data_IF_489444356834
#
_entry.id   IF_489444356834
#
_cell.length_a   1.000
_cell.length_b   1.000
_cell.length_c   1.000
_cell.angle_alpha   90.00
_cell.angle_beta   90.00
_cell.angle_gamma   90.00
#
_symmetry.space_group_name_H-M   'P 1'
#
loop_
_entity.id
_entity.type
_entity.pdbx_description
1 polymer ?
#
# COMPACT_ATOMS: atom_id res chain seq x y z
N UNK A 1 -1.92 75.18 -25.62
CA UNK A 1 -1.86 75.84 -24.52
C UNK A 1 -1.39 75.68 -22.72
N UNK A 2 -0.58 76.08 -22.35
CA UNK A 2 -0.36 77.24 -21.69
C UNK A 2 -1.71 77.22 -20.48
N UNK A 3 -0.54 77.86 -18.84
CA UNK A 3 -0.26 78.46 -18.24
C UNK A 3 -0.04 77.55 -16.44
N UNK A 4 0.94 77.83 -15.64
CA UNK A 4 1.57 78.71 -15.78
C UNK A 4 2.04 78.38 -14.11
N UNK A 5 3.52 78.49 -13.91
CA UNK A 5 4.25 79.10 -13.02
C UNK A 5 3.50 79.37 -11.51
N UNK A 6 3.90 79.38 -10.39
CA UNK A 6 4.06 80.14 -9.31
C UNK A 6 4.80 79.59 -7.78
N UNK A 7 5.94 80.52 -8.27
CA UNK A 7 6.75 80.06 -7.02
C UNK A 7 6.97 81.09 -6.22
N UNK A 8 6.63 80.25 -4.79
CA UNK A 8 6.87 81.45 -3.36
C UNK A 8 8.02 80.65 -2.24
N UNK A 9 8.83 81.21 -2.63
CA UNK A 9 10.56 81.53 -1.39
C UNK A 9 9.23 81.70 -0.60
N UNK A 10 9.96 80.91 1.03
CA UNK A 10 9.04 81.32 2.57
C UNK A 10 10.74 81.28 2.75
N UNK A 11 11.04 81.85 3.52
CA UNK A 11 12.60 81.80 4.14
C UNK A 11 12.95 81.17 5.27
N UNK A 12 14.18 80.45 5.59
CA UNK A 12 14.55 80.00 6.75
C UNK A 12 14.30 80.87 7.49
N UNK A 13 14.09 79.88 9.02
CA UNK A 13 14.58 80.48 10.08
C UNK A 13 14.17 79.16 11.14
N UNK A 14 15.36 78.65 11.00
CA UNK A 14 15.18 77.18 11.93
C UNK A 14 16.22 77.08 13.13
N UNK A 15 15.92 77.04 14.09
CA UNK A 15 16.07 77.39 15.77
C UNK A 15 17.28 76.06 15.36
N UNK A 16 18.40 75.81 16.05
CA UNK A 16 19.02 75.15 16.26
C UNK A 16 18.84 73.98 17.75
N UNK A 17 17.54 74.42 18.02
CA UNK A 17 17.39 73.27 19.33
C UNK A 17 16.57 72.03 18.60
N UNK A 18 16.03 71.97 17.58
CA UNK A 18 15.05 71.05 17.45
C UNK A 18 16.03 69.44 16.44
N UNK A 19 17.58 69.93 16.33
CA UNK A 19 18.20 69.11 15.69
C UNK A 19 18.71 68.11 16.80
N UNK A 20 19.01 68.43 17.82
CA UNK A 20 19.21 67.73 19.26
C UNK A 20 18.19 66.81 19.38
N UNK A 21 17.15 67.05 19.40
CA UNK A 21 15.91 66.04 19.85
C UNK A 21 15.99 64.92 19.26
N UNK A 22 15.92 65.40 17.65
CA UNK A 22 15.80 64.45 17.00
C UNK A 22 17.01 62.98 16.77
N UNK A 23 18.08 63.59 17.17
CA UNK A 23 19.08 62.71 17.18
C UNK A 23 18.61 61.94 18.61
N UNK A 24 19.00 62.35 19.58
CA UNK A 24 18.65 61.67 20.61
C UNK A 24 17.18 60.74 20.53
N UNK A 25 15.82 61.18 19.75
CA UNK A 25 15.01 59.99 19.66
C UNK A 25 15.23 58.96 19.14
N UNK A 26 16.30 58.86 17.74
CA UNK A 26 16.82 58.35 16.99
C UNK A 26 17.82 57.19 17.48
N UNK A 27 19.00 57.47 18.29
CA UNK A 27 19.24 56.50 19.47
C UNK A 27 18.58 55.84 19.90
N UNK A 28 17.42 56.09 20.67
CA UNK A 28 16.64 55.71 21.34
C UNK A 28 15.78 54.52 20.88
N UNK A 29 15.51 54.90 19.69
CA UNK A 29 14.42 54.29 18.65
C UNK A 29 15.44 52.84 18.52
N UNK A 30 16.58 52.66 17.40
CA UNK A 30 17.72 51.94 17.44
C UNK A 30 18.04 50.92 18.37
N UNK A 31 18.35 51.29 19.74
CA UNK A 31 18.30 50.47 21.06
C UNK A 31 17.80 49.26 21.19
N UNK A 32 16.16 49.41 21.10
CA UNK A 32 15.30 48.46 21.02
C UNK A 32 14.97 47.55 20.12
N UNK A 33 15.40 47.91 18.69
CA UNK A 33 15.18 46.70 17.18
C UNK A 33 16.00 45.82 17.70
N UNK A 34 17.04 45.67 18.64
CA UNK A 34 18.14 44.91 18.32
C UNK A 34 18.09 43.41 19.71
N UNK A 35 17.05 43.59 20.33
CA UNK A 35 15.92 43.01 21.47
C UNK A 35 14.95 42.25 20.24
N UNK A 36 15.23 41.92 18.80
CA UNK A 36 14.65 40.89 18.29
C UNK A 36 15.29 39.57 18.82
N UNK A 37 14.37 39.01 20.06
CA UNK A 37 14.14 38.00 20.42
C UNK A 37 14.37 36.53 18.84
N UNK A 38 15.67 36.61 18.81
CA UNK A 38 15.93 35.01 17.88
C UNK A 38 15.02 34.33 18.54
N UNK A 39 13.63 33.96 18.60
CA UNK A 39 13.10 33.32 19.18
C UNK A 39 13.17 31.86 18.51
N UNK A 40 14.39 31.20 19.46
CA UNK A 40 14.89 29.81 19.29
C UNK A 40 14.00 29.15 18.56
N UNK A 41 13.64 28.89 16.78
CA UNK A 41 13.31 28.10 16.32
C UNK A 41 13.41 26.92 17.12
N UNK A 42 14.42 26.52 17.87
CA UNK A 42 15.00 25.41 18.01
C UNK A 42 13.57 24.28 19.00
N UNK A 43 12.79 25.87 19.41
CA UNK A 43 11.91 24.94 20.74
C UNK A 43 10.40 24.85 19.31
N UNK A 44 10.52 25.47 18.08
CA UNK A 44 9.27 25.26 17.30
C UNK A 44 9.19 23.73 16.58
N UNK A 45 10.61 23.48 16.05
CA UNK A 45 10.47 22.13 15.30
C UNK A 45 9.89 21.07 16.14
N UNK A 46 8.82 20.68 15.75
CA UNK A 46 8.08 19.32 16.34
C UNK A 46 8.73 18.23 16.31
N UNK A 47 9.48 18.49 17.84
CA UNK A 47 10.13 16.58 17.75
C UNK A 47 11.28 16.57 17.11
N UNK A 48 12.46 17.05 17.41
CA UNK A 48 13.70 17.01 17.18
C UNK A 48 14.44 15.91 17.23
N UNK A 49 14.03 15.25 18.14
CA UNK A 49 14.13 13.89 18.54
C UNK A 49 13.45 12.72 18.06
N UNK A 50 13.24 12.98 16.97
CA UNK A 50 11.92 11.99 15.94
C UNK A 50 12.29 12.09 14.66
N UNK A 51 11.70 11.14 13.84
CA UNK A 51 11.21 11.41 12.28
C UNK A 51 10.13 11.08 11.97
N UNK A 52 9.86 11.36 10.86
CA UNK A 52 8.38 11.68 10.63
C UNK A 52 8.75 10.51 8.91
N UNK A 53 7.72 10.61 9.07
CA UNK A 53 7.70 9.11 7.68
C UNK A 53 6.29 9.71 6.91
N UNK A 54 6.41 9.25 4.97
CA UNK A 54 5.72 9.35 4.35
C UNK A 54 5.75 8.41 3.58
N UNK A 55 4.87 7.65 3.45
CA UNK A 55 5.06 6.05 2.50
C UNK A 55 4.01 6.28 1.28
N UNK A 56 4.73 5.64 0.10
CA UNK A 56 3.44 6.15 -0.88
C UNK A 56 3.73 4.63 -1.19
N UNK A 57 2.23 3.79 -1.30
CA UNK A 57 1.82 2.67 -1.97
C UNK A 57 2.44 2.74 -4.04
N UNK A 58 3.15 1.78 -4.37
CA UNK A 58 3.53 2.20 -5.90
C UNK A 58 2.94 0.28 -6.29
N UNK A 59 1.98 0.13 -7.14
CA UNK A 59 1.24 -0.77 -7.78
C UNK A 59 1.50 -1.37 -9.29
N UNK A 60 3.27 -0.91 -9.72
CA UNK A 60 3.48 -0.99 -10.95
C UNK A 60 3.58 -2.48 -11.38
N UNK A 61 3.70 -3.35 -10.55
CA UNK A 61 4.17 -4.69 -10.53
C UNK A 61 2.75 -5.99 -10.03
N UNK A 62 1.14 -4.92 -10.41
CA UNK A 62 0.47 -5.70 -10.54
C UNK A 62 -0.12 -6.26 -11.75
N UNK A 63 -0.44 -7.75 -11.71
CA UNK A 63 -0.98 -8.32 -13.65
C UNK A 63 -1.85 -7.56 -14.10
N UNK A 64 -1.51 -7.65 -15.31
CA UNK A 64 -3.00 -6.90 -16.34
C UNK A 64 -4.25 -7.30 -16.03
N UNK A 65 -4.66 -6.25 -16.25
CA UNK A 65 -6.62 -6.18 -15.57
C UNK A 65 -6.83 -6.10 -14.11
N UNK A 66 -5.55 -6.41 -13.65
CA UNK A 66 -5.91 -6.70 -11.90
C UNK A 66 -5.87 -4.60 -11.65
N UNK A 67 -7.02 -4.86 -10.39
CA UNK A 67 -7.31 -3.18 -10.19
C UNK A 67 -6.60 -3.04 -8.47
N UNK A 68 -6.25 -2.05 -8.60
CA UNK A 68 -5.57 -1.20 -7.48
C UNK A 68 -6.99 -1.81 -5.94
N UNK A 69 -6.46 -2.11 -5.15
CA UNK A 69 -7.14 -2.40 -3.77
C UNK A 69 -7.79 -1.41 -3.27
N UNK A 70 -9.47 -0.79 -3.03
CA UNK A 70 -9.75 0.41 -2.50
C UNK A 70 -9.03 0.69 -1.29
N UNK A 71 -8.45 -0.36 -0.14
CA UNK A 71 -7.46 -0.18 0.90
C UNK A 71 -6.44 -0.82 0.71
N UNK A 72 -5.41 -0.01 1.65
CA UNK A 72 -4.11 -0.83 2.22
C UNK A 72 -3.73 -0.42 3.14
N UNK A 73 -3.07 -1.51 3.97
CA UNK A 73 -2.68 -1.15 5.56
C UNK A 73 -1.18 -1.05 5.59
N UNK A 74 -0.84 -1.03 6.44
CA UNK A 74 0.81 -0.02 6.97
C UNK A 74 0.98 -0.50 8.28
N UNK A 75 2.17 -1.36 8.58
CA UNK A 75 2.29 -0.96 10.14
C UNK A 75 3.78 -1.22 10.38
N UNK A 76 4.43 -0.17 11.15
CA UNK A 76 5.96 -0.16 11.63
C UNK A 76 6.14 0.05 13.09
N UNK A 77 6.89 -0.84 13.66
CA UNK A 77 6.85 -1.27 15.02
C UNK A 77 5.62 -0.92 15.80
N UNK A 78 5.39 -0.28 16.70
CA UNK A 78 3.81 -0.37 17.28
C UNK A 78 2.60 -0.01 16.07
N UNK A 79 3.01 1.00 15.50
CA UNK A 79 2.16 1.80 14.41
C UNK A 79 1.60 1.01 13.49
N UNK A 80 0.20 1.37 13.63
CA UNK A 80 -0.45 0.35 12.21
C UNK A 80 -1.48 1.25 11.78
N UNK A 81 -1.98 1.63 10.26
CA UNK A 81 -2.60 2.48 10.22
C UNK A 81 -3.56 1.71 8.55
N UNK A 82 -4.09 2.54 8.53
CA UNK A 82 -5.25 1.98 7.26
C UNK A 82 -5.26 3.20 5.83
N UNK A 83 -5.31 3.29 4.78
CA UNK A 83 -5.32 3.91 4.18
C UNK A 83 -6.01 3.72 2.64
N UNK A 84 -6.73 4.68 1.94
CA UNK A 84 -7.49 4.63 0.89
C UNK A 84 -6.87 5.03 -0.69
N UNK A 85 -5.65 6.17 -0.12
CA UNK A 85 -5.32 6.72 -0.98
C UNK A 85 -3.92 6.31 -1.34
N UNK A 86 -3.23 6.93 -2.24
CA UNK A 86 -1.86 6.49 -2.62
C UNK A 86 -0.58 6.92 -1.87
N UNK A 87 -0.73 7.73 -0.89
CA UNK A 87 -0.05 8.03 0.15
C UNK A 87 -0.70 8.13 1.68
N UNK A 88 0.47 7.37 2.42
CA UNK A 88 0.16 7.67 4.03
C UNK A 88 1.04 8.69 4.57
N UNK A 89 0.62 9.66 5.25
CA UNK A 89 1.21 10.52 6.00
C UNK A 89 0.90 10.39 7.92
N UNK A 90 1.48 9.53 8.68
CA UNK A 90 0.55 9.11 9.99
C UNK A 90 1.45 10.61 10.81
N UNK A 91 0.26 11.12 11.33
CA UNK A 91 0.64 12.27 12.49
C UNK A 91 1.58 11.60 13.73
N UNK A 92 1.35 10.54 14.00
CA UNK A 92 2.67 9.79 14.96
C UNK A 92 4.35 9.88 14.40
N UNK A 93 4.69 10.44 15.06
CA UNK A 93 6.36 10.44 15.36
C UNK A 93 7.76 9.20 15.42
N UNK A 94 8.55 8.63 15.02
CA UNK A 94 9.32 7.72 15.46
C UNK A 94 10.18 7.82 15.56
N UNK A 95 10.67 7.11 17.18
CA UNK A 95 12.41 7.08 17.17
C UNK A 95 13.26 7.16 16.39
N UNK A 96 14.53 7.63 16.25
CA UNK A 96 14.96 6.81 15.39
C UNK A 96 15.82 5.92 15.64
N UNK A 97 16.03 4.69 14.56
CA UNK A 97 15.94 3.28 14.29
C UNK A 97 15.27 2.67 14.07
N UNK A 98 16.13 1.55 13.42
CA UNK A 98 15.50 0.06 12.37
C UNK A 98 14.28 0.19 12.30
N UNK A 99 13.46 0.15 11.08
CA UNK A 99 12.36 -0.27 11.76
C UNK A 99 11.83 -1.26 10.58
N UNK A 100 11.21 -2.87 10.69
CA UNK A 100 10.45 -3.08 9.69
C UNK A 100 9.20 -2.03 9.29
N UNK A 101 9.02 -2.46 7.90
CA UNK A 101 7.42 -1.09 7.25
C UNK A 101 7.43 -3.05 6.48
N UNK A 102 5.80 -2.99 6.40
CA UNK A 102 5.07 -3.50 6.05
C UNK A 102 3.95 -2.75 5.81
N UNK A 103 3.55 -2.83 4.20
CA UNK A 103 2.37 -2.83 3.83
C UNK A 103 1.20 -4.03 3.17
N UNK A 104 0.50 -4.09 3.42
CA UNK A 104 -0.36 -4.90 2.78
C UNK A 104 -2.09 -4.64 1.79
N UNK A 105 -2.36 -5.07 1.09
CA UNK A 105 -3.82 -4.48 0.83
C UNK A 105 -4.74 -5.50 1.51
N UNK A 106 -6.01 -5.01 1.62
CA UNK A 106 -7.37 -5.31 2.06
C UNK A 106 -7.69 -6.73 0.69
N UNK A 107 -8.45 -8.01 1.10
CA UNK A 107 -8.70 -9.13 0.05
C UNK A 107 -9.61 -9.51 0.37
N UNK A 108 -10.64 -10.32 -0.58
CA UNK A 108 -11.56 -10.60 0.14
C UNK A 108 -11.31 -12.49 0.38
N UNK A 109 -11.71 -12.96 1.27
CA UNK A 109 -11.51 -14.44 1.90
C UNK A 109 -9.98 -14.31 1.58
N UNK A 110 -9.14 -13.55 2.37
CA UNK A 110 -7.77 -13.07 3.02
C UNK A 110 -8.03 -12.35 4.58
N UNK A 111 -7.87 -13.09 5.39
CA UNK A 111 -7.23 -12.33 6.57
C UNK A 111 -6.03 -12.41 6.63
N UNK A 112 -5.58 -10.89 7.59
CA UNK A 112 -3.92 -10.91 8.00
C UNK A 112 -4.20 -10.91 9.48
N UNK A 113 -2.93 -11.44 10.05
CA UNK A 113 -2.45 -11.08 11.23
C UNK A 113 -0.99 -11.00 11.58
N UNK A 114 -0.70 -10.07 11.82
CA UNK A 114 1.10 -10.06 12.22
C UNK A 114 1.41 -9.77 10.83
N UNK A 115 2.14 -11.09 9.78
CA UNK A 115 3.02 -10.69 8.70
C UNK A 115 1.88 -11.88 7.85
N UNK A 116 1.12 -12.48 8.91
CA UNK A 116 0.58 -13.60 8.12
C UNK A 116 -0.89 -14.05 7.48
N UNK A 117 -0.79 -13.65 6.04
CA UNK A 117 -1.91 -13.49 5.31
C UNK A 117 -2.50 -15.46 5.07
N UNK A 118 -3.80 -15.42 6.07
CA UNK A 118 -4.63 -17.02 5.71
C UNK A 118 -5.83 -16.69 4.84
N UNK A 119 -6.02 -17.64 3.57
CA UNK A 119 -7.40 -17.96 2.96
C UNK A 119 -8.33 -18.52 3.74
N UNK A 120 -9.39 -17.69 3.53
CA UNK A 120 -10.42 -18.99 4.05
C UNK A 120 -10.79 -19.93 3.77
N UNK A 121 -11.23 -20.55 4.72
CA UNK A 121 -11.56 -22.24 4.65
C UNK A 121 -13.03 -22.70 3.38
N UNK A 122 -12.47 -23.22 3.12
CA UNK A 122 -14.30 -23.47 1.71
C UNK A 122 -14.51 -25.26 2.17
N UNK A 123 -15.60 -25.92 1.92
CA UNK A 123 -15.93 -27.09 1.82
C UNK A 123 -15.77 -27.44 0.83
N UNK A 124 -15.09 -29.31 1.08
CA UNK A 124 -14.58 -29.82 0.43
C UNK A 124 -15.91 -30.68 -0.59
N UNK A 125 -14.92 -31.32 -1.91
CA UNK A 125 -16.21 -31.42 -2.57
C UNK A 125 -15.77 -33.63 -2.73
N UNK A 126 -16.68 -34.38 -3.40
CA UNK A 126 -16.28 -35.53 -3.08
C UNK A 126 -16.06 -36.53 -2.37
N UNK A 127 -16.57 -36.23 -1.11
CA UNK A 127 -16.15 -36.47 0.61
C UNK A 127 -14.99 -36.51 0.66
N UNK A 128 -14.38 -35.81 0.28
CA UNK A 128 -12.67 -35.48 0.70
C UNK A 128 -12.44 -35.00 1.98
N UNK A 129 -11.66 -35.54 2.94
CA UNK A 129 -12.28 -34.94 4.45
C UNK A 129 -10.75 -34.19 4.47
N UNK A 130 -9.84 -33.51 3.48
CA UNK A 130 -8.65 -32.97 3.41
C UNK A 130 -8.80 -31.26 3.78
N UNK A 131 -8.30 -30.69 4.06
CA UNK A 131 -8.80 -28.92 4.49
C UNK A 131 -9.11 -28.26 2.89
N UNK A 132 -9.26 -27.84 2.63
CA UNK A 132 -9.90 -26.83 1.56
C UNK A 132 -10.08 -25.45 1.96
N UNK A 133 -9.52 -24.87 0.91
CA UNK A 133 -9.55 -22.99 0.86
C UNK A 133 -10.38 -22.84 -0.06
N UNK A 134 -10.81 -21.38 -0.17
CA UNK A 134 -11.68 -20.88 -0.80
C UNK A 134 -10.61 -20.48 -2.64
N UNK A 135 -11.58 -21.14 -3.78
CA UNK A 135 -11.08 -20.80 -4.98
C UNK A 135 -10.92 -19.84 -5.46
N UNK A 136 -11.13 -18.83 -5.14
CA UNK A 136 -11.60 -17.38 -5.41
C UNK A 136 -11.22 -16.21 -4.53
N UNK A 137 -9.73 -16.30 -4.07
CA UNK A 137 -9.40 -15.12 -2.72
C UNK A 137 -9.61 -14.05 -3.90
N UNK A 138 -9.63 -12.40 -2.86
CA UNK A 138 -9.15 -11.14 -3.71
C UNK A 138 -7.41 -11.41 -3.91
N UNK A 139 -7.38 -10.76 -5.05
CA UNK A 139 -5.76 -10.19 -5.14
C UNK A 139 -5.17 -9.50 -4.54
N UNK A 140 -4.52 -9.84 -3.50
CA UNK A 140 -3.71 -9.90 -2.37
C UNK A 140 -2.26 -9.16 -2.86
N UNK A 141 -2.08 -8.24 -1.98
CA UNK A 141 -0.97 -7.38 -2.30
C UNK A 141 0.53 -6.91 -1.14
N UNK A 142 1.46 -7.09 -0.98
CA UNK A 142 2.41 -7.03 0.69
C UNK A 142 3.47 -6.43 -0.35
N UNK A 143 3.94 -5.68 0.62
CA UNK A 143 5.67 -4.56 0.63
C UNK A 143 6.10 -4.77 2.11
N UNK A 144 7.42 -5.82 2.32
CA UNK A 144 8.08 -5.81 2.86
C UNK A 144 9.35 -4.85 2.70
N UNK A 145 10.08 -4.21 3.90
CA UNK A 145 11.46 -3.31 3.92
C UNK A 145 11.61 -3.29 5.10
N UNK A 146 13.59 -3.12 5.07
CA UNK A 146 13.51 -2.81 6.50
C UNK A 146 13.73 -0.92 6.25
N UNK A 147 13.95 -0.33 6.79
CA UNK A 147 13.84 1.19 6.99
C UNK A 147 15.04 1.39 8.40
N UNK A 148 15.38 2.87 7.95
CA UNK A 148 16.29 3.57 8.94
C UNK A 148 15.12 4.95 9.42
N UNK A 149 14.94 5.50 10.26
CA UNK A 149 14.28 6.16 11.21
C UNK A 149 15.54 7.20 11.48
N UNK A 150 15.98 8.63 11.49
CA UNK A 150 16.69 9.62 11.73
C UNK A 150 16.20 10.44 12.38
N UNK A 151 16.95 10.97 13.62
CA UNK A 151 16.45 12.17 13.98
C UNK A 151 15.95 13.20 13.03
N UNK A 152 15.21 14.31 13.77
CA UNK A 152 15.19 15.49 12.54
C UNK A 152 14.63 15.36 11.67
N UNK A 153 14.59 14.48 10.90
CA UNK A 153 14.38 14.05 9.14
C UNK A 153 13.11 13.19 8.90
N UNK A 154 12.26 14.35 8.14
CA UNK A 154 11.46 13.36 7.01
C UNK A 154 11.55 12.24 6.02
N UNK A 155 11.23 11.25 6.63
CA UNK A 155 11.82 10.21 5.63
C UNK A 155 10.12 9.97 4.41
N UNK A 156 10.41 9.41 3.69
CA UNK A 156 9.81 9.21 1.88
C UNK A 156 10.29 8.19 1.72
N UNK A 157 8.98 6.91 1.93
CA UNK A 157 9.38 5.50 1.65
C UNK A 157 8.55 5.13 0.57
N UNK A 158 8.26 4.36 -0.45
CA UNK A 158 7.91 3.45 -1.55
C UNK A 158 7.61 2.55 -1.30
N UNK A 159 6.59 1.75 -1.02
CA UNK A 159 5.80 0.37 -0.51
C UNK A 159 5.72 -0.27 -2.03
N UNK A 160 6.66 -1.12 -2.50
CA UNK A 160 6.67 -1.66 -4.03
C UNK A 160 5.35 -3.12 -3.26
N UNK A 161 4.67 -2.60 -3.97
CA UNK A 161 2.91 -3.59 -3.34
C UNK A 161 2.73 -4.95 -4.46
N UNK A 162 4.23 -6.08 -3.92
CA UNK A 162 3.95 -7.10 -5.18
C UNK A 162 2.82 -8.03 -4.66
N UNK A 163 1.90 -8.55 -6.14
CA UNK A 163 0.98 -9.65 -6.09
C UNK A 163 1.40 -10.50 -5.64
N UNK A 164 0.73 -11.60 -4.64
CA UNK A 164 0.97 -12.80 -3.91
C UNK A 164 -0.09 -13.87 -4.54
N UNK A 165 -1.52 -13.30 -4.81
CA UNK A 165 -2.57 -13.91 -5.18
C UNK A 165 -2.60 -13.94 -7.03
N UNK A 166 -2.31 -15.46 -7.40
CA UNK A 166 -2.41 -15.17 -9.35
C UNK A 166 -3.74 -16.36 -9.29
N UNK A 167 -4.51 -15.90 -11.04
CA UNK A 167 -4.94 -16.58 -10.95
C UNK A 167 -4.55 -17.63 -12.03
N UNK A 168 -5.34 -18.64 -11.77
CA UNK A 168 -4.47 -19.90 -13.18
C UNK A 168 -6.33 -20.57 -13.56
N UNK A 169 -5.98 -20.69 -14.80
CA UNK A 169 -6.97 -21.55 -15.84
C UNK A 169 -6.43 -22.90 -15.89
N UNK A 170 -7.53 -23.78 -15.49
CA UNK A 170 -7.00 -25.10 -16.29
C UNK A 170 -7.63 -25.49 -17.22
N UNK A 171 -7.46 -26.16 -18.15
CA UNK A 171 -8.51 -27.10 -19.45
C UNK A 171 -7.86 -28.14 -19.60
N UNK A 172 -9.25 -28.91 -19.66
CA UNK A 172 -9.45 -29.95 -19.90
C UNK A 172 -9.99 -30.10 -21.14
N UNK A 173 -9.43 -30.93 -22.37
CA UNK A 173 -9.62 -31.89 -23.77
C UNK A 173 -9.98 -32.76 -23.53
N UNK A 174 -11.28 -33.29 -23.42
CA UNK A 174 -11.95 -34.39 -23.51
C UNK A 174 -11.93 -35.17 -25.02
N UNK A 175 -11.16 -36.64 -25.22
CA UNK A 175 -11.09 -36.98 -26.30
C UNK A 175 -11.80 -38.47 -26.34
N UNK A 176 -12.13 -39.10 -27.81
CA UNK A 176 -12.80 -40.01 -28.01
C UNK A 176 -14.25 -40.09 -27.86
N UNK A 177 -15.04 -41.27 -28.10
CA UNK A 177 -16.52 -41.09 -28.71
C UNK A 177 -17.23 -40.23 -27.58
N UNK A 178 -17.04 -40.52 -25.93
CA UNK A 178 -17.38 -40.30 -25.04
C UNK A 178 -17.80 -39.14 -25.02
N UNK A 179 -16.61 -37.98 -25.51
CA UNK A 179 -16.87 -36.90 -25.26
C UNK A 179 -17.81 -36.04 -25.03
N UNK A 180 -18.95 -36.29 -25.89
CA UNK A 180 -20.52 -35.25 -26.15
C UNK A 180 -21.17 -35.80 -24.91
N UNK A 181 -20.83 -36.86 -24.10
CA UNK A 181 -21.85 -37.26 -23.26
C UNK A 181 -21.84 -36.79 -21.75
N UNK A 182 -20.39 -36.62 -21.48
CA UNK A 182 -19.90 -35.71 -20.70
C UNK A 182 -20.56 -34.67 -19.84
N UNK A 183 -21.65 -34.93 -19.01
CA UNK A 183 -22.72 -33.91 -17.77
C UNK A 183 -21.68 -33.22 -16.80
N UNK A 184 -20.61 -33.62 -16.18
CA UNK A 184 -19.81 -32.21 -15.28
C UNK A 184 -18.32 -32.74 -15.22
N UNK A 185 -17.61 -32.20 -14.87
CA UNK A 185 -16.17 -32.29 -14.15
C UNK A 185 -15.89 -31.99 -13.36
N UNK A 186 -15.78 -32.56 -11.97
CA UNK A 186 -15.35 -31.80 -10.92
C UNK A 186 -14.29 -32.18 -10.23
N UNK A 187 -13.22 -31.02 -9.45
CA UNK A 187 -11.58 -32.09 -8.68
C UNK A 187 -11.03 -31.04 -8.02
N UNK A 188 -10.48 -31.42 -7.32
CA UNK A 188 -9.49 -30.62 -6.95
C UNK A 188 -7.91 -30.29 -7.13
N UNK A 189 -7.40 -29.67 -6.69
CA UNK A 189 -5.82 -29.42 -6.99
C UNK A 189 -5.68 -29.53 -5.80
N UNK A 190 -4.68 -30.51 -5.01
CA UNK A 190 -3.86 -30.38 -3.84
C UNK A 190 -2.47 -29.41 -4.11
N UNK A 191 -1.97 -29.11 -2.75
CA UNK A 191 -0.70 -28.68 -2.35
C UNK A 191 -1.03 -27.10 -2.79
N UNK A 192 -1.86 -26.44 -2.48
CA UNK A 192 -2.07 -25.02 -2.42
C UNK A 192 -2.16 -24.76 -1.28
N UNK A 193 -1.59 -23.42 -0.87
CA UNK A 193 -1.22 -23.04 0.43
C UNK A 193 -2.36 -22.39 0.76
N UNK A 194 -2.66 -22.60 2.25
CA UNK A 194 -3.47 -21.86 2.97
C UNK A 194 -3.09 -20.55 3.57
N UNK A 195 -1.70 -20.56 4.01
CA UNK A 195 -1.25 -19.57 4.72
C UNK A 195 0.19 -19.00 3.69
N UNK A 196 0.41 -17.92 3.79
CA UNK A 196 1.88 -17.08 3.51
C UNK A 196 2.52 -16.12 4.55
N UNK A 197 3.32 -16.47 5.55
CA UNK A 197 4.22 -15.56 5.67
C UNK A 197 4.91 -14.51 4.89
N UNK A 198 4.35 -13.38 4.54
CA UNK A 198 4.96 -12.68 3.60
C UNK A 198 6.15 -12.00 4.20
N UNK A 199 6.27 -11.58 5.19
CA UNK A 199 7.73 -11.05 5.76
C UNK A 199 9.36 -12.29 5.47
N UNK A 200 8.26 -13.37 5.57
CA UNK A 200 9.84 -14.23 5.33
C UNK A 200 9.40 -14.89 3.83
N UNK A 201 8.51 -14.74 3.36
CA UNK A 201 7.87 -15.44 1.93
C UNK A 201 7.76 -16.81 2.11
N UNK A 202 7.52 -17.25 2.84
CA UNK A 202 7.02 -18.58 4.01
C UNK A 202 5.76 -19.03 3.00
N UNK A 203 5.23 -19.94 2.29
CA UNK A 203 3.96 -20.46 2.54
C UNK A 203 3.91 -21.60 3.11
N UNK A 204 2.91 -21.73 3.64
CA UNK A 204 2.00 -22.98 4.95
C UNK A 204 0.66 -23.37 4.57
N UNK A 205 0.38 -24.48 5.89
CA UNK A 205 -1.28 -24.76 5.71
C UNK A 205 -1.39 -25.54 4.39
N UNK A 206 -1.06 -26.48 3.77
CA UNK A 206 -1.18 -27.28 2.92
C UNK A 206 -2.41 -27.82 2.36
N UNK A 207 -3.31 -27.17 2.05
CA UNK A 207 -4.80 -27.75 1.65
C UNK A 207 -4.72 -27.97 0.06
N UNK A 208 -6.34 -28.36 -0.24
CA UNK A 208 -6.72 -28.39 -1.84
C UNK A 208 -7.72 -27.17 -2.18
N UNK A 209 -7.45 -26.85 -3.16
CA UNK A 209 -8.65 -25.82 -3.66
C UNK A 209 -9.87 -26.79 -4.63
N UNK A 210 -11.03 -26.60 -4.47
CA UNK A 210 -12.36 -27.23 -5.27
C UNK A 210 -12.21 -26.75 -6.77
N UNK A 211 -12.25 -27.45 -7.63
CA UNK A 211 -12.32 -27.51 -9.21
C UNK A 211 -13.35 -27.64 -9.94
N UNK A 212 -14.71 -26.37 -10.31
CA UNK A 212 -15.53 -26.76 -11.23
C UNK A 212 -15.30 -26.50 -12.44
N UNK A 213 -15.28 -27.61 -13.79
CA UNK A 213 -15.20 -27.34 -14.49
C UNK A 213 -16.27 -26.48 -15.31
N UNK A 214 -15.83 -25.97 -16.74
CA UNK A 214 -17.83 -25.29 -17.20
C UNK A 214 -17.51 -26.11 -18.54
N UNK A 215 -18.43 -26.65 -19.65
CA UNK A 215 -18.03 -26.71 -21.14
C UNK A 215 -17.85 -24.89 -21.70
N UNK A 216 -16.62 -24.88 -22.59
CA UNK A 216 -16.52 -23.71 -23.12
C UNK A 216 -17.08 -23.93 -24.34
N UNK A 217 -18.02 -22.91 -24.70
CA UNK A 217 -18.64 -22.54 -25.77
C UNK A 217 -18.50 -22.05 -26.62
N UNK A 218 -17.31 -21.04 -26.49
CA UNK A 218 -17.44 -19.88 -27.49
C UNK A 218 -15.54 -19.62 -27.45
N UNK A 219 -15.12 -18.95 -28.31
CA UNK A 219 -13.97 -18.81 -28.76
C UNK A 219 -12.48 -19.92 -28.77
N UNK A 220 -11.37 -19.71 -28.51
CA UNK A 220 -10.38 -21.13 -29.19
C UNK A 220 -10.40 -22.08 -28.35
N UNK A 221 -11.30 -22.06 -27.62
CA UNK A 221 -11.02 -23.52 -26.54
C UNK A 221 -12.66 -24.65 -26.41
N UNK A 222 -13.06 -24.03 -27.45
CA UNK A 222 -14.67 -24.61 -27.51
C UNK A 222 -14.35 -26.09 -28.05
N UNK A 223 -15.46 -26.67 -26.56
CA UNK A 223 -15.59 -28.06 -26.72
C UNK A 223 -14.51 -28.94 -25.29
N UNK A 224 -13.34 -27.95 -24.94
CA UNK A 224 -13.23 -27.60 -23.60
C UNK A 224 -13.51 -27.73 -22.83
N UNK A 225 -12.99 -28.25 -21.38
CA UNK A 225 -13.85 -28.03 -19.87
C UNK A 225 -12.41 -26.71 -19.40
N UNK A 226 -13.24 -26.06 -18.93
CA UNK A 226 -11.95 -24.80 -18.14
C UNK A 226 -13.09 -24.57 -16.80
N UNK A 227 -11.69 -24.63 -15.72
CA UNK A 227 -11.89 -23.95 -14.38
C UNK A 227 -10.95 -22.87 -13.92
N UNK A 228 -11.46 -22.01 -13.53
CA UNK A 228 -10.34 -20.71 -13.31
C UNK A 228 -10.40 -20.31 -11.65
N UNK A 229 -9.25 -20.50 -10.90
CA UNK A 229 -9.22 -20.77 -9.64
C UNK A 229 -7.70 -19.34 -9.25
N UNK A 230 -7.88 -18.41 -7.79
CA UNK A 230 -7.29 -18.03 -7.58
C UNK A 230 -6.58 -18.61 -5.99
N UNK A 231 -5.11 -18.63 -6.30
CA UNK A 231 -4.27 -18.97 -5.34
C UNK A 231 -3.25 -18.18 -4.52
N UNK A 232 -2.97 -18.17 -3.44
CA UNK A 232 -2.12 -17.12 -3.00
C UNK A 232 -0.72 -17.83 -3.08
N UNK A 233 -0.24 -19.15 -3.18
CA UNK A 233 0.28 -19.82 -3.14
C UNK A 233 0.69 -21.54 -3.33
N UNK A 234 1.43 -22.22 -3.50
CA UNK A 234 1.60 -23.80 -3.89
C UNK A 234 2.51 -24.28 -2.16
N UNK A 235 2.13 -25.48 -1.80
CA UNK A 235 3.24 -26.04 -0.80
C UNK A 235 4.32 -27.09 -1.47
N UNK A 236 5.05 -27.53 -1.10
CA UNK A 236 6.23 -28.65 -1.28
C UNK A 236 6.04 -28.63 -3.25
N UNK A 237 6.61 -29.57 -3.18
CA UNK A 237 7.09 -29.44 -4.64
C UNK A 237 6.24 -30.50 -5.37
N UNK A 238 5.34 -31.30 -5.04
CA UNK A 238 4.28 -32.04 -5.96
C UNK A 238 2.66 -31.63 -5.58
N UNK A 239 1.95 -30.94 -6.75
CA UNK A 239 0.73 -30.20 -6.58
C UNK A 239 0.31 -31.81 -7.09
N UNK A 240 -1.08 -32.22 -7.09
CA UNK A 240 -1.73 -33.53 -7.77
C UNK A 240 -3.25 -32.65 -8.20
N UNK A 241 -3.78 -33.08 -9.24
CA UNK A 241 -4.89 -32.35 -9.92
C UNK A 241 -5.52 -33.52 -10.13
N UNK A 242 -6.89 -33.79 -9.44
CA UNK A 242 -8.18 -35.31 -9.38
C UNK A 242 -9.00 -34.69 -9.68
N UNK A 243 -9.59 -35.19 -11.00
CA UNK A 243 -10.66 -35.31 -11.15
C UNK A 243 -11.91 -36.23 -11.42
N UNK A 244 -13.07 -36.10 -11.33
CA UNK A 244 -14.01 -37.06 -11.69
C UNK A 244 -14.71 -36.24 -12.69
N UNK A 245 -15.31 -37.36 -13.89
CA UNK A 245 -15.84 -36.92 -15.00
C UNK A 245 -17.08 -38.16 -15.00
N UNK A 246 -18.57 -37.05 -14.85
CA UNK A 246 -19.47 -37.73 -14.82
C UNK A 246 -20.49 -37.54 -16.43
N UNK A 247 -21.06 -39.19 -16.53
CA UNK A 247 -21.84 -38.99 -17.72
C UNK A 247 -23.03 -39.20 -17.80
#
# INVERSE_FOLDING_TARGET
>A
MEQTKYIHSLKTTATRGMVLAVWAASVLFTTTALTSCVKDDLYNTPHPDHGKITVTANWNDRGDGVEIPASWNINMGNYSGTETQATHAPSQLFNPGNYRLTAFSDADNITVSGTTATVATANGINGVKAPFVNSNPGFFFTSVQEVTIEKDRDHVFTAVMQQQVREVTLLIEPTGDAKERIDSIEGYLSGVAGTLDFANNAYGSASNVALRFTKVTQGNNIGKWSATIRLLGITGSAQKLTATISY
#
